data_IF_560088738317
#
_entry.id   IF_560088738317
#
_cell.length_a   1.000
_cell.length_b   1.000
_cell.length_c   1.000
_cell.angle_alpha   90.00
_cell.angle_beta   90.00
_cell.angle_gamma   90.00
#
_symmetry.space_group_name_H-M   'P 1'
#
loop_
_entity.id
_entity.type
_entity.pdbx_description
1 polymer ?
#
# COMPACT_ATOMS: atom_id res chain seq x y z
N UNK A 1 4.64 -22.40 43.82
CA UNK A 1 3.27 -22.46 42.95
C UNK A 1 3.27 -20.99 41.99
N UNK A 2 3.99 -21.14 41.22
CA UNK A 2 3.93 -19.73 40.54
C UNK A 2 2.00 -19.42 40.26
N UNK A 3 1.40 -18.30 40.87
CA UNK A 3 0.03 -18.26 40.19
C UNK A 3 0.32 -17.10 38.95
N UNK A 4 -0.60 -18.20 38.03
CA UNK A 4 -0.81 -17.65 36.90
C UNK A 4 -0.76 -16.37 35.99
N UNK A 5 0.42 -15.98 36.04
CA UNK A 5 0.66 -14.66 34.84
C UNK A 5 -0.50 -14.07 33.95
N UNK A 6 -1.22 -14.06 34.29
CA UNK A 6 -2.57 -13.47 33.28
C UNK A 6 -1.85 -12.56 32.38
N UNK A 7 -1.51 -13.34 31.00
CA UNK A 7 -0.63 -12.42 30.14
C UNK A 7 -1.97 -11.21 29.25
N UNK A 8 -0.77 -10.15 29.30
CA UNK A 8 -1.30 -8.81 28.80
C UNK A 8 -1.56 -8.76 27.13
N UNK A 9 -2.53 -7.45 27.36
CA UNK A 9 -3.32 -8.00 25.78
C UNK A 9 -2.49 -8.01 24.79
N UNK A 10 -1.53 -7.10 24.74
CA UNK A 10 -0.24 -6.90 24.05
C UNK A 10 0.39 -8.56 24.17
N UNK A 11 0.54 -9.20 24.93
CA UNK A 11 1.39 -10.43 24.92
C UNK A 11 0.59 -11.71 24.24
N UNK A 12 -0.79 -11.38 24.17
CA UNK A 12 -1.74 -12.41 23.67
C UNK A 12 -1.53 -11.80 22.08
N UNK A 13 -1.59 -10.82 21.53
CA UNK A 13 -1.63 -10.61 19.89
C UNK A 13 -0.32 -11.05 19.64
N UNK A 14 0.94 -11.05 20.39
CA UNK A 14 2.04 -11.99 20.06
C UNK A 14 2.00 -13.20 20.15
N UNK A 15 1.40 -13.74 20.97
CA UNK A 15 0.95 -15.27 20.66
C UNK A 15 0.05 -15.49 19.41
N UNK A 16 -0.88 -14.74 19.06
CA UNK A 16 -1.52 -14.72 18.01
C UNK A 16 -1.14 -14.41 16.47
N UNK A 17 0.06 -13.87 16.72
CA UNK A 17 0.30 -13.07 15.31
C UNK A 17 0.06 -11.86 14.88
N UNK A 18 -0.91 -11.20 15.96
CA UNK A 18 -1.92 -10.37 15.21
C UNK A 18 -0.97 -9.16 15.38
N UNK A 19 0.58 -8.39 15.69
CA UNK A 19 1.29 -7.39 15.87
C UNK A 19 0.84 -6.98 16.59
N UNK A 20 1.19 -5.32 17.06
CA UNK A 20 0.96 -4.08 17.40
C UNK A 20 -0.11 -3.67 17.42
N UNK A 21 -1.16 -3.06 17.98
CA UNK A 21 -2.21 -2.19 17.57
C UNK A 21 -2.01 -1.32 16.86
N UNK A 22 -2.89 -0.95 15.37
CA UNK A 22 -2.46 -0.04 14.80
C UNK A 22 -3.89 0.57 14.72
N UNK A 23 -4.78 0.85 15.89
CA UNK A 23 -5.53 1.39 15.34
C UNK A 23 -5.83 2.92 15.72
N UNK A 24 -4.42 3.49 15.75
CA UNK A 24 -4.82 4.89 15.75
C UNK A 24 -3.73 5.29 14.58
N UNK A 25 -4.42 6.29 13.58
CA UNK A 25 -3.48 6.48 12.42
C UNK A 25 -2.07 7.19 12.93
N UNK A 26 -1.09 6.92 12.31
CA UNK A 26 -0.10 7.35 12.95
C UNK A 26 1.05 7.36 11.39
N UNK A 27 1.91 8.34 11.63
CA UNK A 27 2.90 8.65 10.39
C UNK A 27 4.30 7.75 10.77
N UNK A 28 4.88 7.02 9.41
CA UNK A 28 5.45 6.25 9.57
C UNK A 28 6.89 7.16 9.55
N UNK A 29 7.79 7.31 10.50
CA UNK A 29 8.88 7.58 10.51
C UNK A 29 10.22 6.95 10.25
N UNK A 30 11.33 7.71 9.31
CA UNK A 30 11.86 7.00 8.01
C UNK A 30 13.04 6.76 9.27
N UNK A 31 13.74 7.12 10.41
CA UNK A 31 14.32 6.41 11.01
C UNK A 31 14.12 5.18 11.85
N UNK A 32 12.67 5.14 12.08
CA UNK A 32 12.38 4.14 12.55
C UNK A 32 11.91 2.93 11.74
N UNK A 33 12.18 3.24 10.78
CA UNK A 33 11.10 2.16 9.31
C UNK A 33 12.07 2.00 8.48
N UNK A 34 11.95 0.43 8.62
CA UNK A 34 12.14 0.07 7.10
C UNK A 34 11.75 -0.96 6.26
N UNK A 35 12.17 -0.36 4.84
CA UNK A 35 11.37 -1.30 3.80
C UNK A 35 12.32 -2.45 3.38
N UNK A 36 12.51 -3.43 2.78
CA UNK A 36 12.80 -4.23 2.57
C UNK A 36 12.49 -5.37 1.26
N UNK A 37 12.57 -5.84 0.49
CA UNK A 37 11.64 -6.92 -0.37
C UNK A 37 11.77 -8.11 0.02
N UNK A 38 10.77 -8.81 -0.29
CA UNK A 38 10.34 -10.34 0.32
C UNK A 38 10.37 -11.07 -0.79
N UNK A 39 9.84 -12.31 -0.66
CA UNK A 39 9.36 -13.51 -2.07
C UNK A 39 8.90 -12.79 -2.80
N UNK A 40 9.32 -13.21 -4.24
CA UNK A 40 7.86 -12.87 -5.18
C UNK A 40 7.60 -11.49 -5.10
N UNK A 41 8.97 -10.44 -5.02
CA UNK A 41 8.62 -8.97 -5.09
C UNK A 41 7.45 -8.71 -4.31
N UNK A 42 7.02 -9.18 -2.96
CA UNK A 42 6.62 -8.84 -1.70
C UNK A 42 7.16 -7.60 -0.94
N UNK A 43 6.68 -6.72 -0.64
CA UNK A 43 7.35 -5.51 -0.26
C UNK A 43 6.88 -5.95 1.51
N UNK A 44 8.03 -5.41 2.28
CA UNK A 44 8.03 -5.87 3.90
C UNK A 44 8.44 -4.49 4.26
N UNK A 45 7.81 -4.21 5.45
CA UNK A 45 7.81 -2.90 6.58
C UNK A 45 8.55 -3.59 8.11
N UNK A 46 9.73 -3.53 8.55
CA UNK A 46 10.34 -2.89 9.43
C UNK A 46 10.17 -1.60 10.25
N UNK A 47 9.35 -1.90 11.56
CA UNK A 47 9.12 -0.74 12.46
C UNK A 47 10.00 -1.04 13.60
N UNK A 48 11.69 -0.75 13.58
CA UNK A 48 12.22 -0.71 14.76
C UNK A 48 11.85 -0.85 16.21
N UNK A 49 12.07 -1.80 16.61
CA UNK A 49 11.73 -2.40 18.07
C UNK A 49 10.01 -2.39 18.42
N UNK A 50 9.49 -2.80 17.02
CA UNK A 50 7.98 -2.96 17.66
C UNK A 50 7.56 -4.13 16.67
N UNK A 51 8.11 -4.09 15.49
CA UNK A 51 7.22 -5.41 14.86
C UNK A 51 7.71 -5.82 13.25
N UNK A 52 7.87 -6.45 12.83
CA UNK A 52 7.51 -6.74 10.95
C UNK A 52 6.82 -7.25 10.56
N UNK A 53 6.38 -6.56 9.35
CA UNK A 53 5.05 -6.78 8.65
C UNK A 53 5.60 -7.37 7.54
N UNK A 54 5.32 -8.36 7.10
CA UNK A 54 5.54 -9.22 5.73
C UNK A 54 4.81 -9.35 4.80
N UNK A 55 4.80 -8.56 3.80
CA UNK A 55 3.43 -8.99 2.59
C UNK A 55 2.61 -7.52 2.79
N UNK A 56 3.51 -6.59 3.00
CA UNK A 56 2.54 -5.33 2.71
C UNK A 56 2.28 -4.63 1.72
N UNK A 57 1.20 -3.93 1.03
CA UNK A 57 1.33 -3.25 0.37
C UNK A 57 1.05 -1.76 0.53
N UNK A 58 1.55 -1.06 -0.68
CA UNK A 58 1.57 0.82 -0.57
C UNK A 58 -0.02 1.26 -1.70
N UNK A 59 -0.53 2.18 -0.80
CA UNK A 59 -1.55 2.61 -2.06
C UNK A 59 -1.70 4.11 -1.68
N UNK A 60 -1.89 4.71 -2.73
CA UNK A 60 -1.95 6.40 -2.41
C UNK A 60 -3.38 6.85 -1.88
N UNK A 61 -2.57 7.73 -0.73
CA UNK A 61 -4.10 8.01 -0.16
C UNK A 61 -4.61 9.60 -1.18
N UNK A 62 -3.91 10.15 -1.69
CA UNK A 62 -4.43 11.33 -3.04
C UNK A 62 -3.71 10.71 -4.46
N UNK A 63 -4.49 9.83 -4.85
CA UNK A 63 -3.68 9.56 -6.27
C UNK A 63 -3.73 10.04 -7.19
N UNK A 64 -3.99 11.51 -7.39
CA UNK A 64 -4.36 12.75 -8.75
C UNK A 64 -3.34 13.69 -8.37
N UNK A 65 -3.27 14.22 -7.42
CA UNK A 65 -2.41 15.25 -6.79
C UNK A 65 -1.07 14.94 -6.25
N UNK A 66 -1.33 14.09 -5.08
CA UNK A 66 0.23 13.86 -4.54
C UNK A 66 0.61 12.64 -4.56
N UNK A 67 1.41 12.49 -5.58
CA UNK A 67 1.12 10.68 -5.49
C UNK A 67 3.32 10.41 -5.33
N UNK A 68 3.53 11.36 -4.50
CA UNK A 68 4.95 11.33 -3.59
C UNK A 68 4.81 11.48 -2.10
N UNK A 69 3.37 11.82 -1.75
CA UNK A 69 3.42 12.39 -0.40
C UNK A 69 1.56 11.29 0.33
N UNK A 70 1.85 11.30 1.49
CA UNK A 70 0.66 10.27 2.00
C UNK A 70 0.33 9.06 1.34
N UNK A 71 1.69 8.14 1.49
CA UNK A 71 1.19 6.79 1.02
C UNK A 71 0.35 5.57 2.21
N UNK A 72 -0.10 5.12 2.08
CA UNK A 72 -0.72 4.23 2.64
C UNK A 72 0.21 3.32 2.94
N UNK A 73 0.44 2.65 4.01
CA UNK A 73 1.22 1.18 4.16
C UNK A 73 0.21 0.34 5.19
N UNK A 74 -0.45 -0.70 4.22
CA UNK A 74 -1.65 -1.91 4.34
C UNK A 74 -0.70 -3.26 4.60
N UNK A 75 -1.39 -4.12 4.99
CA UNK A 75 -1.51 -5.37 5.45
C UNK A 75 -2.80 -6.33 5.08
N UNK A 76 -2.63 -6.55 4.13
CA UNK A 76 -4.11 -7.54 4.18
C UNK A 76 -3.77 -9.06 4.99
N UNK A 77 -4.53 -9.16 5.88
CA UNK A 77 -4.75 -10.25 6.82
C UNK A 77 -5.83 -11.45 5.68
N UNK A 78 -5.35 -12.65 6.57
CA UNK A 78 -5.99 -14.16 6.10
C UNK A 78 -7.22 -13.82 6.29
N UNK A 79 -7.81 -13.13 7.28
CA UNK A 79 -9.01 -13.06 7.39
C UNK A 79 -10.21 -12.28 6.65
N UNK A 80 -9.58 -11.71 5.83
CA UNK A 80 -9.93 -10.39 4.97
C UNK A 80 -9.92 -9.48 5.19
N UNK A 81 -9.78 -8.93 6.37
CA UNK A 81 -9.49 -7.49 6.82
C UNK A 81 -8.60 -6.78 6.87
N UNK A 82 -8.37 -6.12 6.19
CA UNK A 82 -6.63 -4.69 6.20
C UNK A 82 -6.34 -4.23 7.14
N UNK A 83 -5.30 -4.19 7.63
CA UNK A 83 -4.64 -3.55 8.41
C UNK A 83 -3.74 -2.41 8.00
N UNK A 84 -4.88 -1.46 8.46
CA UNK A 84 -3.31 -0.26 8.47
C UNK A 84 -2.48 0.23 8.95
N UNK A 85 -1.02 0.06 8.57
CA UNK A 85 -0.09 -0.05 9.48
C UNK A 85 0.75 1.54 10.03
N UNK A 86 0.49 2.15 8.95
CA UNK A 86 0.27 3.83 8.74
C UNK A 86 1.29 4.63 7.76
N UNK A 87 1.25 6.07 7.68
CA UNK A 87 1.44 6.49 6.59
C UNK A 87 2.63 6.96 6.32
N UNK A 88 3.35 6.81 5.55
CA UNK A 88 4.60 7.55 4.93
C UNK A 88 4.07 9.07 4.09
N UNK A 89 4.67 9.80 5.13
CA UNK A 89 4.33 11.36 4.75
C UNK A 89 5.00 11.65 3.60
N UNK A 90 6.19 11.80 3.45
CA UNK A 90 6.57 12.12 1.90
C UNK A 90 7.56 11.23 1.89
N UNK A 91 8.01 10.21 0.47
CA UNK A 91 8.29 9.17 0.14
C UNK A 91 9.91 9.44 0.19
N UNK A 92 10.49 10.83 -0.28
CA UNK A 92 11.52 11.20 -0.46
C UNK A 92 12.51 11.74 0.95
N UNK A 93 11.45 11.53 2.01
CA UNK A 93 12.66 11.32 3.13
C UNK A 93 13.00 10.00 3.55
N UNK A 94 12.63 8.87 3.17
CA UNK A 94 13.03 7.70 3.11
C UNK A 94 14.74 7.63 1.89
N UNK A 95 15.49 6.54 2.64
CA UNK A 95 16.36 6.21 1.40
C UNK A 95 15.85 5.74 0.15
N UNK A 96 17.01 6.27 -1.15
CA UNK A 96 16.51 5.83 -2.15
C UNK A 96 15.94 4.59 -2.49
N UNK A 97 16.95 3.79 -2.23
CA UNK A 97 16.79 2.42 -2.51
C UNK A 97 15.18 2.26 -1.78
N UNK A 98 14.85 2.21 -0.45
CA UNK A 98 13.60 2.00 -0.03
C UNK A 98 12.65 2.53 -0.35
N UNK A 99 12.44 3.81 -0.72
CA UNK A 99 11.90 4.58 -1.79
C UNK A 99 11.72 3.96 -2.84
N UNK A 100 12.13 3.57 -3.62
CA UNK A 100 12.33 2.59 -4.69
C UNK A 100 11.38 1.86 -4.70
N UNK A 101 11.78 0.68 -3.54
CA UNK A 101 11.02 -0.36 -3.35
C UNK A 101 9.43 0.10 -3.22
N UNK A 102 9.02 0.75 -1.99
CA UNK A 102 7.66 1.11 -2.47
C UNK A 102 7.19 2.19 -3.87
N UNK A 103 7.42 3.02 -4.00
CA UNK A 103 7.08 3.12 -5.61
C UNK A 103 7.14 1.96 -6.85
N UNK A 104 7.65 0.74 -6.45
CA UNK A 104 7.87 -0.11 -7.46
C UNK A 104 6.61 -0.98 -7.13
N UNK A 105 5.68 -0.93 -5.51
CA UNK A 105 4.89 -1.30 -5.02
C UNK A 105 3.58 -0.92 -5.41
N UNK A 106 3.70 0.50 -5.79
CA UNK A 106 2.74 1.30 -6.14
C UNK A 106 2.50 1.15 -7.71
N UNK A 107 3.60 0.89 -8.42
CA UNK A 107 3.25 1.35 -10.03
C UNK A 107 2.90 -0.23 -10.16
N UNK A 108 3.12 -1.79 -9.98
CA UNK A 108 2.95 -2.39 -9.94
C UNK A 108 0.77 -2.57 -9.17
N UNK A 109 0.81 -2.35 -8.19
CA UNK A 109 -0.87 -1.86 -7.95
C UNK A 109 -1.71 -1.26 -8.56
N UNK A 110 -1.22 0.05 -9.36
CA UNK A 110 -1.69 1.20 -9.55
C UNK A 110 -1.06 1.28 -11.26
N UNK A 111 -1.91 0.65 -12.36
CA UNK A 111 -1.17 0.50 -14.15
C UNK A 111 -2.23 1.61 -14.12
N UNK A 112 -1.60 2.76 -14.59
CA UNK A 112 -2.22 3.88 -15.24
C UNK A 112 -1.83 3.85 -16.90
N UNK A 113 -2.61 4.12 -17.51
CA UNK A 113 -2.48 4.62 -18.70
C UNK A 113 -2.69 6.35 -18.88
N UNK A 114 -1.93 6.69 -19.05
CA UNK A 114 -1.80 8.17 -19.70
C UNK A 114 -2.59 8.49 -20.92
N UNK A 115 -3.80 8.85 -21.14
CA UNK A 115 -4.63 9.28 -22.76
C UNK A 115 -4.12 10.65 -22.90
N UNK A 116 -3.24 10.05 -24.57
CA UNK A 116 -2.59 11.16 -25.18
C UNK A 116 -3.55 11.57 -26.37
N UNK A 117 -4.39 10.78 -26.72
CA UNK A 117 -5.40 11.10 -27.40
C UNK A 117 -7.03 10.42 -27.30
N UNK A 118 -8.03 11.14 -27.81
CA UNK A 118 -8.96 10.09 -27.82
C UNK A 118 -10.15 10.49 -29.23
N UNK A 119 -9.55 9.14 -29.60
CA UNK A 119 -10.12 8.95 -31.18
C UNK A 119 -11.53 8.49 -31.23
N UNK A 120 -12.50 8.22 -30.48
CA UNK A 120 -13.89 7.82 -30.16
C UNK A 120 -14.63 8.47 -29.02
N UNK A 121 -15.40 8.72 -28.83
CA UNK A 121 -16.38 8.48 -27.36
C UNK A 121 -17.86 7.85 -27.95
N UNK A 122 -18.59 6.80 -27.57
CA UNK A 122 -20.01 6.94 -28.13
C UNK A 122 -20.53 5.89 -26.90
N UNK A 123 -21.91 6.28 -27.32
CA UNK A 123 -23.21 5.91 -26.39
C UNK A 123 -23.07 4.58 -26.80
N UNK A 124 -23.20 3.08 -25.75
CA UNK A 124 -23.78 1.54 -26.55
C UNK A 124 -24.09 1.23 -25.33
N UNK A 125 -25.28 0.76 -25.02
CA UNK A 125 -26.28 -0.15 -24.42
C UNK A 125 -26.03 0.37 -22.54
N UNK A 126 -26.24 1.81 -22.48
CA UNK A 126 -26.29 2.84 -21.30
C UNK A 126 -24.42 2.71 -21.22
N UNK A 127 -23.44 2.64 -21.56
CA UNK A 127 -22.04 2.37 -21.35
C UNK A 127 -21.60 3.26 -22.43
N UNK A 128 -20.31 4.18 -21.46
CA UNK A 128 -19.81 4.77 -22.73
C UNK A 128 -18.42 4.49 -23.14
N UNK A 129 -18.52 4.19 -24.48
CA UNK A 129 -17.26 3.53 -24.68
C UNK A 129 -16.13 4.43 -25.40
N UNK A 130 -15.19 4.18 -24.74
CA UNK A 130 -13.93 5.54 -25.75
C UNK A 130 -12.91 4.29 -26.30
N UNK A 131 -12.46 5.28 -27.21
CA UNK A 131 -11.33 4.25 -28.06
C UNK A 131 -10.12 5.66 -28.07
N UNK A 132 -8.68 5.24 -27.54
CA UNK A 132 -8.47 6.43 -26.88
C UNK A 132 -7.07 5.57 -27.57
N UNK A 133 -5.66 6.70 -27.65
CA UNK A 133 -4.28 5.95 -27.84
C UNK A 133 -3.69 6.58 -26.36
N UNK A 134 -2.54 5.75 -25.51
CA UNK A 134 -2.66 6.06 -24.54
C UNK A 134 -0.80 5.94 -24.54
N UNK A 135 -0.08 6.16 -23.80
CA UNK A 135 1.55 6.04 -23.17
C UNK A 135 2.09 4.88 -23.59
N UNK A 136 1.13 3.57 -23.82
CA UNK A 136 1.04 2.26 -24.09
C UNK A 136 0.76 1.59 -25.14
N UNK A 137 0.00 2.41 -26.15
CA UNK A 137 -0.73 1.86 -26.93
C UNK A 137 -2.08 2.16 -27.06
N UNK A 138 -2.63 2.17 -28.10
CA UNK A 138 -4.19 1.87 -28.24
C UNK A 138 -5.46 0.92 -27.20
N UNK A 139 -6.25 1.91 -26.77
CA UNK A 139 -6.94 1.15 -25.66
C UNK A 139 -8.50 0.90 -26.28
N UNK A 140 -9.16 0.40 -25.16
CA UNK A 140 -10.71 0.85 -25.32
C UNK A 140 -11.27 0.52 -23.93
N UNK A 141 -11.82 1.44 -23.48
CA UNK A 141 -12.09 1.46 -22.01
C UNK A 141 -13.95 1.65 -22.24
N UNK A 142 -14.56 0.53 -21.49
CA UNK A 142 -16.12 0.46 -20.97
C UNK A 142 -16.37 1.54 -19.94
N UNK A 143 -17.03 2.56 -19.49
CA UNK A 143 -17.21 3.25 -18.26
C UNK A 143 -19.10 3.64 -18.18
N UNK A 144 -19.20 2.96 -16.73
CA UNK A 144 -20.97 3.26 -16.50
C UNK A 144 -20.98 4.22 -15.93
#
# INVERSE_FOLDING_TARGET
>A
MNPERKLNEAELREKRGEGPDTSQLRYLDPSMCRFYPGNLAALHLEVTGIWVYGGVYAAYCFPVERRSEFIGIIQSRRTGDDLEIGIVRRLDDFPEDQAELVRSALRRRYFFHTISHIRHIGWDGGYVSMHVDTDKGPANFLMR
#
